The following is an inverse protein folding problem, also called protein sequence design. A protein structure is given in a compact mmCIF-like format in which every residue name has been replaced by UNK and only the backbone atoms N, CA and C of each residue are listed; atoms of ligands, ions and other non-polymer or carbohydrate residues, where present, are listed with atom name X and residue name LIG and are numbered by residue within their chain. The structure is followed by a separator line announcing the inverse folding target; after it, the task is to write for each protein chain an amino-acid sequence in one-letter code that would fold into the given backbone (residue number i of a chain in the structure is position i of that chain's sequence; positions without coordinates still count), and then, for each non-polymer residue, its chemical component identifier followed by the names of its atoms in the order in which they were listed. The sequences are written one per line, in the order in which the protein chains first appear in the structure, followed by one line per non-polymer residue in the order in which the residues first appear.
data_IF_668584042520
#
_entry.id   IF_668584042520
#
_cell.length_a   1.000
_cell.length_b   1.000
_cell.length_c   1.000
_cell.angle_alpha   90.00
_cell.angle_beta   90.00
_cell.angle_gamma   90.00
#
_symmetry.space_group_name_H-M   'P 1'
#
loop_
_entity.id
_entity.type
_entity.pdbx_description
1 polymer ?
#
# COMPACT_ATOMS: atom_id res chain seq x y z
N UNK A 1 -1.98 -8.06 -39.77
CA UNK A 1 -3.13 -7.15 -40.14
C UNK A 1 -4.57 -7.71 -39.20
N UNK A 2 -4.71 -7.84 -38.15
CA UNK A 2 -6.20 -8.00 -37.26
C UNK A 2 -7.67 -8.24 -38.06
N UNK A 3 -7.74 -8.84 -38.46
CA UNK A 3 -9.54 -8.86 -39.12
C UNK A 3 -10.30 -8.09 -37.91
N UNK A 4 -11.07 -7.72 -38.67
CA UNK A 4 -12.18 -6.83 -38.06
C UNK A 4 -12.70 -7.78 -37.00
N UNK A 5 -13.76 -8.88 -37.40
CA UNK A 5 -14.54 -9.47 -36.85
C UNK A 5 -13.55 -9.59 -35.10
N UNK A 6 -11.88 -9.97 -35.33
CA UNK A 6 -11.69 -10.26 -34.13
C UNK A 6 -11.11 -8.95 -33.40
N UNK A 7 -11.02 -7.93 -33.82
CA UNK A 7 -11.54 -6.60 -32.85
C UNK A 7 -12.13 -6.24 -32.56
N UNK A 8 -13.66 -6.97 -32.80
CA UNK A 8 -14.63 -6.87 -32.01
C UNK A 8 -15.30 -7.22 -31.09
N UNK A 9 -14.71 -8.67 -30.64
CA UNK A 9 -14.64 -10.15 -29.85
C UNK A 9 -13.45 -9.26 -29.17
N UNK A 10 -12.61 -8.87 -29.52
CA UNK A 10 -11.05 -7.88 -28.31
C UNK A 10 -12.46 -7.21 -27.60
N UNK A 11 -12.93 -6.34 -27.93
CA UNK A 11 -13.48 -5.56 -27.48
C UNK A 11 -14.59 -5.81 -26.64
N UNK A 12 -15.40 -7.00 -26.88
CA UNK A 12 -16.38 -7.45 -25.78
C UNK A 12 -15.31 -8.17 -24.70
N UNK A 13 -14.27 -8.52 -24.68
CA UNK A 13 -12.98 -9.03 -24.09
C UNK A 13 -12.80 -7.92 -22.94
N UNK A 14 -12.76 -6.78 -23.84
CA UNK A 14 -12.41 -5.67 -22.97
C UNK A 14 -13.10 -5.12 -21.38
N UNK A 15 -14.67 -5.23 -22.28
CA UNK A 15 -15.97 -5.37 -21.63
C UNK A 15 -15.55 -6.27 -19.88
N UNK A 16 -15.47 -7.52 -20.18
CA UNK A 16 -15.13 -8.59 -19.41
C UNK A 16 -14.05 -8.57 -18.41
N UNK A 17 -13.23 -7.49 -18.97
CA UNK A 17 -11.46 -8.09 -18.65
C UNK A 17 -11.99 -6.60 -17.73
N UNK A 18 -12.42 -5.43 -17.64
CA UNK A 18 -12.68 -4.18 -16.51
C UNK A 18 -13.67 -4.78 -15.44
N UNK A 19 -14.11 -5.67 -15.74
CA UNK A 19 -15.03 -6.32 -14.64
C UNK A 19 -14.14 -6.70 -13.55
N UNK A 20 -13.12 -7.82 -14.12
CA UNK A 20 -12.30 -8.24 -13.13
C UNK A 20 -11.18 -6.93 -12.72
N UNK A 21 -10.42 -6.39 -13.43
CA UNK A 21 -10.33 -5.23 -12.89
C UNK A 21 -10.87 -4.50 -11.76
N UNK A 22 -12.22 -3.85 -11.73
CA UNK A 22 -12.87 -3.53 -10.74
C UNK A 22 -12.96 -4.46 -10.09
N UNK A 23 -13.42 -5.12 -9.90
CA UNK A 23 -13.42 -6.05 -8.48
C UNK A 23 -11.82 -6.34 -7.51
N UNK A 24 -10.71 -7.02 -8.75
CA UNK A 24 -9.10 -6.71 -7.89
C UNK A 24 -8.70 -5.27 -7.69
N UNK A 25 -9.25 -4.04 -8.27
CA UNK A 25 -8.66 -2.99 -7.68
C UNK A 25 -9.54 -2.31 -6.50
N UNK A 26 -10.69 -2.52 -6.38
CA UNK A 26 -11.45 -2.65 -5.00
C UNK A 26 -10.90 -3.41 -4.24
N UNK A 27 -10.64 -4.61 -4.05
CA UNK A 27 -10.12 -5.69 -2.99
C UNK A 27 -8.89 -5.13 -2.72
N UNK A 28 -8.17 -4.74 -3.63
CA UNK A 28 -6.75 -4.51 -3.15
C UNK A 28 -6.88 -3.24 -2.63
N UNK A 29 -7.63 -2.19 -3.05
CA UNK A 29 -8.04 -0.60 -2.33
C UNK A 29 -8.88 -1.10 -0.74
N UNK A 30 -9.74 -1.87 -0.75
CA UNK A 30 -10.04 -2.45 0.61
C UNK A 30 -8.98 -2.16 1.57
N UNK A 31 -8.42 -3.61 1.35
CA UNK A 31 -6.99 -3.79 1.86
C UNK A 31 -6.31 -2.81 2.59
N UNK A 32 -5.89 -1.99 1.62
CA UNK A 32 -4.81 -1.15 2.14
C UNK A 32 -5.71 0.13 3.04
N UNK A 33 -7.31 0.58 3.02
CA UNK A 33 -8.13 1.58 3.52
C UNK A 33 -8.21 0.64 4.90
N UNK A 34 -8.41 -0.53 5.25
CA UNK A 34 -9.04 -1.15 6.21
C UNK A 34 -7.96 -1.74 7.31
N UNK A 35 -6.67 -2.14 6.90
CA UNK A 35 -5.32 -2.59 7.70
C UNK A 35 -4.97 -0.75 8.07
N UNK A 36 -4.86 -1.15 9.60
CA UNK A 36 -4.57 0.29 10.62
C UNK A 36 -3.11 0.16 10.16
N UNK A 37 -2.95 -0.82 10.62
CA UNK A 37 -1.20 -1.29 10.71
C UNK A 37 -0.46 -0.73 9.36
N UNK A 38 -0.82 -0.85 8.59
CA UNK A 38 -0.23 0.05 7.16
C UNK A 38 -0.26 1.80 7.37
N UNK A 39 -1.43 1.86 7.82
CA UNK A 39 -1.56 3.71 8.05
C UNK A 39 -0.09 4.31 9.59
N UNK A 40 -0.24 3.01 10.68
CA UNK A 40 0.74 3.51 11.62
C UNK A 40 2.06 3.99 10.51
N UNK A 41 2.65 2.77 9.86
CA UNK A 41 3.76 1.91 9.48
C UNK A 41 4.08 3.60 8.35
N UNK A 42 3.39 3.74 7.32
CA UNK A 42 3.92 4.17 6.30
C UNK A 42 2.72 5.59 5.89
N UNK A 43 1.53 5.76 7.05
CA UNK A 43 1.26 7.22 7.23
C UNK A 43 -0.32 7.17 6.45
N UNK A 44 -1.36 7.73 6.66
CA UNK A 44 -2.25 8.45 5.89
C UNK A 44 -2.42 7.87 4.20
N UNK A 45 -1.30 8.48 3.98
CA UNK A 45 -1.03 8.18 2.16
C UNK A 45 -1.36 6.94 1.66
N UNK A 46 -0.84 5.79 2.33
CA UNK A 46 -1.52 4.20 1.68
C UNK A 46 -2.88 4.51 1.91
N UNK A 47 -3.72 5.14 3.13
CA UNK A 47 -4.97 4.70 3.05
C UNK A 47 -5.64 5.53 1.43
N UNK A 48 -5.06 6.92 1.59
CA UNK A 48 -5.39 7.76 0.14
C UNK A 48 -5.16 7.31 -1.20
N UNK A 49 -4.37 6.11 -1.22
CA UNK A 49 -3.55 5.07 -2.37
C UNK A 49 -5.09 4.32 -2.16
N UNK A 50 -5.58 3.65 -1.21
CA UNK A 50 -6.45 2.92 -1.12
C UNK A 50 -7.85 3.07 -1.83
N UNK A 51 -8.31 4.39 -0.93
CA UNK A 51 -9.16 4.95 -1.94
C UNK A 51 -9.13 5.58 -3.40
N UNK A 52 -8.06 6.02 -3.64
CA UNK A 52 -8.23 5.86 -5.15
C UNK A 52 -7.84 4.65 -6.06
N UNK A 53 -7.70 3.51 -5.78
CA UNK A 53 -7.91 2.53 -6.24
C UNK A 53 -8.96 1.84 -6.15
N UNK A 54 -10.09 1.63 -5.18
CA UNK A 54 -11.72 1.66 -4.94
C UNK A 54 -12.43 2.69 -6.26
N UNK A 55 -11.87 4.07 -6.22
CA UNK A 55 -12.44 4.70 -7.05
C UNK A 55 -12.23 4.41 -8.59
N UNK A 56 -10.81 4.38 -8.85
CA UNK A 56 -10.34 3.73 -10.02
C UNK A 56 -10.78 2.66 -10.77
N UNK A 57 -11.74 1.41 -9.61
CA UNK A 57 -12.16 -0.05 -9.85
C UNK A 57 -13.30 0.78 -10.20
N UNK A 58 -14.37 1.56 -9.80
CA UNK A 58 -15.68 1.95 -9.91
C UNK A 58 -15.35 1.99 -11.17
N UNK A 59 -14.70 2.84 -11.56
CA UNK A 59 -14.73 4.01 -13.25
C UNK A 59 -14.40 2.74 -14.04
N UNK A 60 -13.78 1.66 -13.58
CA UNK A 60 -13.74 0.55 -14.28
C UNK A 60 -15.05 -0.13 -15.33
N UNK A 61 -16.11 0.02 -14.12
CA UNK A 61 -17.36 -0.25 -14.50
C UNK A 61 -17.83 0.09 -15.32
N UNK A 62 -17.58 1.67 -15.13
CA UNK A 62 -18.02 2.30 -17.15
C UNK A 62 -17.51 2.15 -17.55
N UNK A 63 -16.26 1.52 -18.08
CA UNK A 63 -15.55 1.04 -18.88
C UNK A 63 -15.26 -0.31 -20.04
N UNK A 64 -16.29 -1.54 -18.89
CA UNK A 64 -16.85 -2.43 -19.12
C UNK A 64 -18.23 -1.85 -19.96
N UNK A 65 -19.26 -1.93 -19.59
CA UNK A 65 -20.35 -1.34 -19.91
C UNK A 65 -19.83 -0.65 -21.72
N UNK A 66 -19.00 0.47 -21.60
CA UNK A 66 -18.99 0.89 -23.09
C UNK A 66 -18.59 0.02 -23.84
N UNK A 67 -17.28 -0.84 -23.30
CA UNK A 67 -16.78 -1.90 -24.38
C UNK A 67 -17.81 -3.01 -24.79
N UNK A 68 -18.49 -3.17 -24.08
CA UNK A 68 -19.90 -4.20 -24.25
C UNK A 68 -20.58 -3.33 -25.46
N UNK A 69 -21.41 -1.95 -24.62
CA UNK A 69 -21.72 -1.18 -26.02
C UNK A 69 -20.98 -0.91 -27.46
N UNK A 70 -19.64 -0.64 -27.43
CA UNK A 70 -18.75 -0.14 -28.32
C UNK A 70 -18.45 -1.74 -29.48
N UNK A 71 -18.63 -2.59 -28.82
CA UNK A 71 -18.84 -3.83 -29.22
C UNK A 71 -19.69 -4.31 -30.37
N UNK A 72 -20.96 -4.02 -29.75
CA UNK A 72 -22.06 -4.54 -30.32
C UNK A 72 -22.34 -3.10 -31.45
N UNK A 73 -22.29 -1.76 -31.13
CA UNK A 73 -22.71 -0.62 -31.91
C UNK A 73 -21.54 0.26 -33.05
N UNK A 74 -21.74 0.33 -34.34
CA UNK A 74 -20.92 1.02 -34.93
C UNK A 74 -20.43 2.04 -34.58
N UNK A 75 -20.63 3.05 -33.42
CA UNK A 75 -20.50 4.61 -33.32
C UNK A 75 -18.90 4.94 -32.55
N UNK A 76 -18.36 5.30 -33.55
CA UNK A 76 -16.82 5.75 -33.41
C UNK A 76 -16.80 6.50 -32.29
N UNK A 77 -18.03 7.81 -32.08
CA UNK A 77 -17.98 8.51 -30.68
C UNK A 77 -17.73 7.68 -29.28
N UNK A 78 -18.59 6.53 -29.12
CA UNK A 78 -18.22 5.98 -28.35
C UNK A 78 -16.94 5.00 -28.39
N UNK A 79 -16.43 4.68 -28.86
CA UNK A 79 -15.43 4.50 -29.11
C UNK A 79 -13.78 5.17 -28.85
N UNK A 80 -14.35 6.54 -29.26
CA UNK A 80 -13.17 7.32 -28.54
C UNK A 80 -13.47 8.01 -27.45
N UNK A 81 -14.68 8.06 -26.58
CA UNK A 81 -14.90 7.76 -24.97
C UNK A 81 -14.49 6.74 -24.43
N UNK A 82 -14.43 5.17 -25.13
CA UNK A 82 -13.70 4.49 -24.26
C UNK A 82 -12.33 4.69 -24.30
N UNK A 83 -12.03 5.09 -25.25
CA UNK A 83 -10.31 5.07 -25.35
C UNK A 83 -9.61 6.62 -24.29
N UNK A 84 -10.48 7.24 -24.26
CA UNK A 84 -10.37 8.39 -22.59
C UNK A 84 -10.61 8.54 -21.70
N UNK A 85 -11.57 7.03 -21.63
CA UNK A 85 -11.89 6.40 -20.16
C UNK A 85 -10.61 5.56 -19.84
N UNK A 86 -10.24 4.77 -20.98
CA UNK A 86 -9.03 3.78 -20.60
C UNK A 86 -7.72 4.69 -20.22
N UNK A 87 -7.89 5.39 -20.65
CA UNK A 87 -6.09 6.65 -20.53
C UNK A 87 -6.48 7.29 -19.40
N UNK A 88 -7.61 7.85 -18.50
CA UNK A 88 -7.67 8.42 -17.86
C UNK A 88 -7.31 7.28 -16.26
N UNK A 89 -8.24 5.99 -16.86
CA UNK A 89 -8.41 4.98 -15.54
C UNK A 89 -6.71 4.27 -15.84
N UNK A 90 -5.61 4.59 -16.73
CA UNK A 90 -4.41 3.75 -16.63
C UNK A 90 -3.83 4.90 -15.96
N UNK A 91 -3.85 6.33 -16.24
CA UNK A 91 -2.96 7.30 -15.49
C UNK A 91 -3.43 7.22 -13.72
N UNK A 92 -4.22 7.22 -13.90
CA UNK A 92 -5.16 6.79 -12.27
C UNK A 92 -4.48 5.75 -11.39
N UNK A 93 -4.61 4.71 -12.23
CA UNK A 93 -4.28 3.31 -11.68
C UNK A 93 -2.59 3.46 -11.41
N UNK A 94 -1.98 4.15 -12.69
CA UNK A 94 -0.66 4.09 -12.35
C UNK A 94 0.32 5.11 -11.53
N UNK A 95 -0.43 5.96 -11.26
CA UNK A 95 -0.30 7.43 -10.17
C UNK A 95 -0.45 6.36 -8.77
N UNK A 96 -1.64 5.77 -8.42
CA UNK A 96 -1.64 5.00 -7.38
C UNK A 96 -0.97 3.87 -7.08
N UNK A 97 -0.68 3.17 -7.82
CA UNK A 97 0.30 2.47 -7.52
C UNK A 97 1.59 2.28 -7.42
N UNK A 98 1.99 3.31 -8.14
CA UNK A 98 3.67 4.03 -8.31
C UNK A 98 3.66 4.60 -6.81
N UNK A 99 2.92 5.67 -5.88
CA UNK A 99 2.54 6.15 -4.39
C UNK A 99 2.47 4.98 -3.69
N UNK A 100 1.67 3.80 -3.96
CA UNK A 100 1.91 2.49 -3.02
C UNK A 100 3.46 2.01 -2.91
N UNK A 101 4.05 1.73 -3.69
CA UNK A 101 5.01 1.03 -4.20
C UNK A 101 6.38 1.87 -4.13
N UNK A 102 6.15 3.14 -3.99
CA UNK A 102 7.13 4.14 -3.51
C UNK A 102 7.09 4.52 -1.88
N UNK A 103 6.12 4.27 -1.42
CA UNK A 103 5.84 4.68 -0.04
C UNK A 103 6.34 3.67 0.25
N UNK A 104 6.00 2.15 0.26
CA UNK A 104 6.63 0.92 0.66
C UNK A 104 8.21 0.43 0.91
N UNK A 105 8.66 1.26 -0.03
CA UNK A 105 9.96 1.16 -0.11
C UNK A 105 11.12 2.65 1.20
N UNK A 106 9.81 3.12 1.67
CA UNK A 106 10.90 4.60 2.35
C UNK A 106 11.14 3.87 3.29
N UNK A 107 10.94 2.98 4.12
CA UNK A 107 12.36 2.59 5.50
C UNK A 107 13.47 2.08 4.65
N UNK A 108 13.47 1.52 3.62
CA UNK A 108 14.54 0.99 2.92
C UNK A 108 15.36 2.07 1.85
N UNK A 109 14.59 3.01 1.86
CA UNK A 109 15.33 3.99 1.17
C UNK A 109 16.03 4.87 2.58
N UNK A 110 15.58 5.01 3.64
CA UNK A 110 16.31 5.60 4.57
C UNK A 110 17.60 5.05 5.43
N UNK A 111 17.31 3.90 5.05
CA UNK A 111 18.70 2.39 5.64
C UNK A 111 18.29 1.21 5.47
N UNK A 112 18.96 0.24 4.48
CA UNK A 112 18.84 -0.75 4.20
C UNK A 112 18.48 -1.66 5.43
N UNK A 113 17.88 -2.86 5.16
CA UNK A 113 17.11 -3.50 5.83
C UNK A 113 18.42 -4.36 6.73
N UNK A 114 19.77 -4.71 5.80
CA UNK A 114 20.71 -5.52 7.20
C UNK A 114 21.68 -4.30 8.21
N UNK A 115 21.35 -3.30 7.45
CA UNK A 115 21.77 -1.77 8.51
C UNK A 115 20.86 -1.72 9.47
N UNK A 116 19.60 -1.84 8.99
CA UNK A 116 18.43 -1.82 10.31
C UNK A 116 18.51 -2.72 11.41
N UNK A 117 19.06 -4.16 10.99
CA UNK A 117 19.23 -4.97 11.63
C UNK A 117 20.40 -5.27 13.05
N UNK A 118 21.13 -4.67 12.21
CA UNK A 118 22.76 -4.09 12.44
C UNK A 118 22.49 -3.19 13.89
N UNK A 119 21.64 -2.19 13.26
CA UNK A 119 21.43 -1.28 14.35
C UNK A 119 20.56 -1.49 15.46
N UNK A 120 19.72 -2.69 15.57
CA UNK A 120 19.24 -3.36 16.66
C UNK A 120 19.47 -4.55 17.18
N UNK A 121 20.85 -4.79 17.16
CA UNK A 121 21.63 -5.92 17.34
C UNK A 121 22.64 -5.55 18.67
N UNK A 122 22.39 -5.63 19.70
CA UNK A 122 23.28 -5.23 20.88
C UNK A 122 24.97 -5.25 20.39
N UNK A 123 25.77 -6.30 20.38
CA UNK A 123 26.53 -7.06 19.92
C UNK A 123 27.36 -6.12 18.76
N UNK A 124 26.38 -6.23 17.75
CA UNK A 124 26.41 -5.60 16.95
C UNK A 124 26.80 -4.15 16.46
N UNK A 125 26.21 -3.52 17.31
CA UNK A 125 25.62 -1.87 16.90
C UNK A 125 26.76 -1.34 18.17
N UNK A 126 27.18 -2.12 19.46
CA UNK A 126 28.08 -1.59 20.00
C UNK A 126 29.68 -1.78 19.31
N UNK A 127 29.66 -2.53 18.33
CA UNK A 127 31.03 -2.71 17.41
C UNK A 127 30.88 -2.10 16.45
N UNK A 128 29.78 -0.77 16.28
CA UNK A 128 30.06 -0.03 15.10
C UNK A 128 30.57 0.97 15.28
N UNK A 129 31.26 1.83 14.32
CA UNK A 129 32.36 2.89 14.40
C UNK A 129 31.15 4.35 14.73
N UNK A 130 31.66 5.18 15.23
CA UNK A 130 31.14 6.23 16.08
C UNK A 130 29.92 6.92 15.06
N UNK A 131 30.53 6.69 13.82
CA UNK A 131 30.04 7.58 11.95
C UNK A 131 28.66 6.41 11.94
N UNK A 132 29.07 5.32 12.53
CA UNK A 132 27.68 4.45 12.15
C UNK A 132 26.88 4.24 13.33
N UNK A 133 27.47 4.92 14.29
CA UNK A 133 26.41 4.90 15.39
C UNK A 133 25.58 6.14 15.37
N UNK A 134 25.98 7.10 14.80
CA UNK A 134 25.65 8.40 14.37
C UNK A 134 24.12 8.13 13.21
N UNK A 135 24.81 7.06 12.06
CA UNK A 135 23.56 6.57 11.52
C UNK A 135 22.37 6.04 11.60
N UNK A 136 22.66 4.96 12.89
CA UNK A 136 21.57 3.96 13.50
C UNK A 136 20.96 5.28 14.39
N UNK A 137 21.28 6.52 14.75
CA UNK A 137 20.60 7.02 15.32
C UNK A 137 19.43 7.88 15.21
N UNK A 138 19.86 8.81 13.66
CA UNK A 138 19.01 9.30 12.93
C UNK A 138 18.21 8.09 12.14
N UNK A 139 18.56 7.21 12.45
CA UNK A 139 17.33 5.73 11.99
C UNK A 139 16.55 5.63 13.18
N UNK A 140 16.80 5.88 14.63
CA UNK A 140 15.88 5.72 15.24
C UNK A 140 15.24 6.89 16.03
N UNK A 141 14.96 8.19 15.49
CA UNK A 141 14.84 9.14 15.47
C UNK A 141 14.00 9.72 14.01
N UNK A 142 13.96 8.57 13.12
CA UNK A 142 12.88 8.67 11.89
C UNK A 142 11.60 8.27 11.94
N UNK A 143 11.16 8.66 11.15
CA UNK A 143 9.33 8.40 11.47
C UNK A 143 8.88 6.78 11.13
N UNK A 144 10.17 6.47 10.01
CA UNK A 144 9.71 5.20 10.05
C UNK A 144 9.93 4.25 10.76
N UNK A 145 10.93 4.53 11.58
CA UNK A 145 11.14 3.87 13.20
C UNK A 145 9.94 4.21 14.30
N UNK A 146 8.93 5.67 14.20
CA UNK A 146 8.35 6.10 14.90
C UNK A 146 7.15 5.31 14.40
N UNK A 147 6.56 4.89 13.19
CA UNK A 147 5.50 3.90 12.72
C UNK A 147 5.59 2.50 13.18
N UNK A 148 6.70 2.05 13.60
CA UNK A 148 7.18 0.63 13.38
C UNK A 148 6.49 0.66 14.53
N UNK A 149 7.40 1.67 15.67
CA UNK A 149 6.96 1.66 17.09
C UNK A 149 5.27 1.66 17.39
N UNK A 150 4.62 2.51 16.65
CA UNK A 150 3.44 2.35 16.60
C UNK A 150 2.44 0.95 16.64
N UNK A 151 2.99 0.53 15.49
CA UNK A 151 2.45 -0.87 14.91
C UNK A 151 2.72 -1.54 16.22
N UNK A 152 4.16 -2.18 16.58
CA UNK A 152 4.07 -2.85 18.02
C UNK A 152 3.71 -2.41 19.27
N UNK A 153 3.47 -1.03 19.67
CA UNK A 153 2.55 -0.43 20.37
C UNK A 153 0.97 -1.00 20.34
N UNK A 154 0.58 -1.34 18.91
CA UNK A 154 -0.97 -1.75 18.77
C UNK A 154 -1.04 -3.09 18.90
N UNK A 155 0.15 -3.80 18.52
CA UNK A 155 0.29 -5.49 18.29
C UNK A 155 0.48 -6.03 19.91
N UNK A 156 1.25 -4.99 20.49
CA UNK A 156 1.41 -4.97 22.02
C UNK A 156 0.04 -5.42 22.76
N UNK A 157 -0.96 -4.13 22.69
CA UNK A 157 -1.91 -3.60 22.97
C UNK A 157 -2.65 -5.07 23.23
N UNK A 158 -3.06 -5.13 21.88
CA UNK A 158 -3.97 -6.21 20.88
C UNK A 158 -3.40 -7.89 21.62
N UNK A 159 -2.20 -8.00 21.97
CA UNK A 159 -2.03 -9.15 22.38
C UNK A 159 -2.13 -9.65 24.01
N UNK A 160 -2.25 -8.56 24.55
CA UNK A 160 -2.47 -8.22 26.15
C UNK A 160 -3.78 -8.81 26.58
N UNK A 161 -3.54 -9.78 27.63
CA UNK A 161 -4.57 -10.76 27.94
C UNK A 161 -5.98 -9.67 28.71
N UNK A 162 -6.91 -10.34 28.42
CA UNK A 162 -8.14 -9.24 28.34
C UNK A 162 -9.00 -8.51 27.09
N UNK A 163 -7.67 -8.84 25.81
CA UNK A 163 -8.52 -8.18 24.65
C UNK A 163 -9.12 -8.85 24.16
N UNK A 164 -10.28 -8.45 23.29
CA UNK A 164 -10.94 -9.53 22.16
C UNK A 164 -10.30 -10.61 21.10
N UNK A 165 -9.26 -10.09 20.79
CA UNK A 165 -8.34 -10.09 19.84
C UNK A 165 -6.77 -11.25 20.58
N UNK A 166 -7.11 -11.35 21.59
CA UNK A 166 -5.97 -11.52 22.71
C UNK A 166 -4.95 -13.08 21.78
N UNK A 167 -5.89 -13.72 21.61
CA UNK A 167 -5.01 -14.78 21.06
C UNK A 167 -4.48 -15.27 20.01
N UNK A 168 -5.32 -14.38 18.62
CA UNK A 168 -4.66 -14.21 17.62
C UNK A 168 -3.46 -13.19 17.78
N UNK A 169 -3.33 -12.25 18.15
CA UNK A 169 -1.96 -11.05 17.64
C UNK A 169 -1.33 -11.50 19.04
N UNK A 170 -1.64 -11.92 20.02
CA UNK A 170 -0.15 -13.03 20.99
C UNK A 170 0.52 -14.34 20.23
N UNK A 171 -0.36 -15.22 19.55
CA UNK A 171 0.25 -15.67 18.98
C UNK A 171 0.95 -15.36 17.98
N UNK A 172 0.68 -14.15 16.55
CA UNK A 172 1.39 -13.54 15.88
C UNK A 172 2.58 -12.97 16.46
N UNK A 173 2.45 -12.27 17.37
CA UNK A 173 3.84 -11.37 17.93
C UNK A 173 4.94 -12.55 18.49
N UNK A 174 4.31 -13.78 18.82
CA UNK A 174 4.80 -14.62 19.48
C UNK A 174 5.91 -15.84 18.31
N UNK A 175 5.29 -15.61 17.25
CA UNK A 175 5.48 -16.11 15.97
C UNK A 175 6.88 -15.39 15.17
N UNK A 176 6.22 -13.99 15.58
CA UNK A 176 7.62 -13.02 14.77
C UNK A 176 8.38 -12.83 15.63
N UNK A 177 8.88 -13.02 17.16
CA UNK A 177 9.27 -12.90 17.70
C UNK A 177 10.51 -14.55 17.98
N UNK A 178 9.24 -15.37 17.48
CA UNK A 178 10.50 -16.76 17.39
C UNK A 178 11.19 -17.25 15.88
N UNK A 179 10.45 -16.90 15.11
CA UNK A 179 11.21 -16.93 13.43
C UNK A 179 12.36 -15.73 13.34
N UNK A 180 12.12 -14.23 14.15
CA UNK A 180 13.35 -14.35 14.14
C UNK A 180 14.17 -13.53 14.92
N UNK A 181 14.31 -14.12 15.66
CA UNK A 181 15.18 -14.36 17.10
C UNK A 181 15.57 -12.81 17.66
N UNK A 182 14.24 -12.18 17.90
CA UNK A 182 13.88 -10.72 18.31
C UNK A 182 13.34 -10.70 19.61
N UNK A 183 13.26 -9.64 20.38
CA UNK A 183 12.43 -9.70 21.45
C UNK A 183 12.21 -7.69 22.02
N UNK A 184 10.77 -7.64 21.84
CA UNK A 184 10.67 -6.38 21.96
C UNK A 184 10.56 -5.39 20.84
N UNK A 185 10.35 -4.13 20.90
CA UNK A 185 10.70 -3.41 20.16
C UNK A 185 12.12 -2.95 19.23
N UNK A 186 12.67 -1.73 20.25
CA UNK A 186 13.82 -1.22 19.70
C UNK A 186 15.04 -2.02 20.40
N UNK A 187 16.17 -1.55 19.96
CA UNK A 187 17.81 -2.24 20.68
C UNK A 187 17.34 -2.09 22.15
N UNK A 188 17.71 -4.02 22.40
CA UNK A 188 17.39 -3.83 24.15
C UNK A 188 18.71 -2.51 25.11
N UNK A 189 18.47 -2.75 26.34
CA UNK A 189 19.28 -1.84 27.10
C UNK A 189 19.80 -0.37 26.67
N UNK A 190 19.18 0.13 25.74
CA UNK A 190 19.73 1.12 24.90
C UNK A 190 18.80 2.27 24.73
N UNK A 191 17.44 2.42 26.03
CA UNK A 191 16.11 3.26 26.17
C UNK A 191 16.80 4.36 26.40
N UNK A 192 16.22 5.39 25.66
CA UNK A 192 15.96 6.65 26.13
C UNK A 192 15.19 7.51 25.50
N UNK A 193 14.95 8.45 26.25
CA UNK A 193 13.14 9.39 26.10
C UNK A 193 13.56 9.97 24.94
N UNK A 194 12.61 10.50 24.67
CA UNK A 194 12.36 11.31 23.46
C UNK A 194 10.84 12.27 22.98
N UNK A 195 11.11 13.69 23.24
CA UNK A 195 10.29 14.36 23.62
C UNK A 195 9.07 14.92 22.44
N UNK A 196 10.04 14.51 21.18
CA UNK A 196 9.39 14.34 20.00
C UNK A 196 7.94 13.64 19.96
N UNK A 197 7.18 14.64 19.37
CA UNK A 197 5.40 14.27 19.15
C UNK A 197 5.84 12.99 18.03
N UNK A 198 5.10 11.77 17.72
CA UNK A 198 4.53 11.27 16.90
C UNK A 198 4.51 11.83 15.69
N UNK A 199 4.89 11.50 14.47
CA UNK A 199 4.31 12.38 12.96
C UNK A 199 3.05 11.98 13.08
N UNK A 200 2.42 13.71 12.82
CA UNK A 200 0.80 13.75 12.21
C UNK A 200 0.31 13.16 11.11
N UNK A 201 0.90 12.75 10.55
CA UNK A 201 0.70 11.85 8.95
C UNK A 201 0.37 9.92 9.90
N UNK A 202 0.35 9.98 10.77
CA UNK A 202 0.21 8.36 11.32
C UNK A 202 -0.89 8.34 12.55
N UNK A 203 -1.45 7.71 12.37
CA UNK A 203 -2.57 8.37 13.52
C UNK A 203 -2.06 7.00 14.73
N UNK A 204 -2.29 7.38 16.09
CA UNK A 204 -1.42 6.80 17.00
C UNK A 204 -2.36 5.63 17.55
N UNK A 205 -1.89 4.93 18.24
CA UNK A 205 -1.97 3.48 18.71
C UNK A 205 -2.71 4.22 20.05
N UNK A 206 -3.22 3.91 20.46
CA UNK A 206 -3.99 4.06 21.81
C UNK A 206 -3.41 3.11 22.84
N UNK A 207 -2.17 3.82 23.69
CA UNK A 207 -1.57 3.00 24.78
C UNK A 207 -1.40 3.55 25.78
N UNK A 208 -2.80 3.68 26.79
CA UNK A 208 -3.25 4.32 27.49
C UNK A 208 -1.54 4.57 28.17
N UNK A 209 -0.90 5.77 28.38
CA UNK A 209 0.49 6.24 29.44
C UNK A 209 1.21 5.88 28.74
N UNK A 210 1.47 5.69 27.27
CA UNK A 210 2.76 5.56 26.70
C UNK A 210 2.87 6.55 25.23
N UNK A 211 1.49 7.33 25.35
CA UNK A 211 0.71 7.80 24.51
C UNK A 211 2.29 9.67 23.76
N UNK A 212 2.74 10.04 25.24
CA UNK A 212 3.23 11.64 24.73
C UNK A 212 4.60 11.45 24.67
N UNK A 213 5.00 10.37 24.75
CA UNK A 213 6.67 10.05 24.80
C UNK A 213 7.18 9.03 24.21
N UNK A 214 7.87 9.51 22.81
CA UNK A 214 8.87 8.55 22.31
C UNK A 214 9.95 7.78 22.90
N UNK A 215 10.17 6.20 22.69
CA UNK A 215 11.68 5.77 22.92
C UNK A 215 12.24 5.68 21.47
N UNK A 216 13.44 6.21 21.95
CA UNK A 216 14.45 6.15 21.20
C UNK A 216 15.22 5.35 21.59
N UNK A 217 16.30 4.81 21.00
CA UNK A 217 17.78 3.79 21.24
C UNK A 217 18.84 4.51 20.95
N UNK A 218 19.72 4.76 22.24
CA UNK A 218 20.83 5.73 22.67
C UNK A 218 21.96 4.81 22.52
N UNK A 219 23.01 5.50 22.09
CA UNK A 219 24.42 4.98 22.42
C UNK A 219 24.96 4.93 23.79
N UNK A 220 24.04 5.34 24.49
CA UNK A 220 24.45 5.24 26.39
C UNK A 220 23.24 4.06 26.60
N UNK A 221 24.05 3.09 28.16
CA UNK A 221 22.56 2.29 28.62
C UNK A 221 21.78 2.73 29.09
N UNK A 222 20.54 2.26 28.93
CA UNK A 222 19.19 2.54 29.64
C UNK A 222 18.09 1.75 29.35
N UNK A 223 17.27 1.74 30.69
CA UNK A 223 16.42 0.81 30.73
C UNK A 223 14.99 0.98 30.58
N UNK A 224 14.25 0.43 29.47
CA UNK A 224 12.95 1.09 28.81
C UNK A 224 11.70 0.56 30.04
N UNK A 225 10.92 1.62 30.27
CA UNK A 225 9.67 1.74 31.38
C UNK A 225 9.04 0.05 31.47
N UNK A 226 8.73 0.39 32.46
CA UNK A 226 7.84 -1.04 33.31
C UNK A 226 6.79 -1.55 31.94
N UNK A 227 6.46 -2.87 31.93
CA UNK A 227 5.29 -3.32 31.20
C UNK A 227 4.52 -4.28 31.94
N UNK A 228 3.81 -5.02 31.34
CA UNK A 228 2.86 -6.39 32.10
C UNK A 228 3.79 -7.62 32.37
N UNK A 229 4.37 -7.67 31.32
CA UNK A 229 5.32 -8.61 31.19
C UNK A 229 6.47 -8.76 32.12
N UNK A 230 6.89 -7.37 32.52
CA UNK A 230 8.38 -6.89 33.36
C UNK A 230 7.92 -5.73 34.53
N UNK A 231 8.30 -6.66 35.48
CA UNK A 231 8.08 -5.27 36.90
C UNK A 231 9.45 -4.75 36.83
N UNK A 232 9.11 -3.51 36.65
CA UNK A 232 10.25 -2.40 37.28
C UNK A 232 11.17 -2.20 35.62
N UNK A 233 12.17 -1.61 35.87
CA UNK A 233 12.73 -1.32 34.83
C UNK A 233 13.15 -1.90 33.60
N UNK A 234 13.11 -2.37 32.23
CA UNK A 234 12.85 -3.66 31.24
C UNK A 234 13.62 -3.52 30.64
N UNK A 235 14.74 -4.68 30.05
CA UNK A 235 15.95 -4.03 29.28
C UNK A 235 15.53 -4.66 27.46
N UNK A 236 14.05 -4.79 27.42
CA UNK A 236 13.05 -4.74 26.16
C UNK A 236 12.50 -4.19 26.45
N UNK A 237 11.94 -3.00 25.16
CA UNK A 237 10.68 -2.03 24.93
C UNK A 237 9.56 -2.96 24.92
N UNK A 238 8.48 -3.00 25.40
CA UNK A 238 7.33 -3.60 24.72
C UNK A 238 7.21 -5.62 25.04
N UNK A 239 8.35 -5.94 25.57
CA UNK A 239 8.27 -7.31 25.40
C UNK A 239 7.08 -8.16 25.73
N UNK A 240 6.58 -9.25 24.76
CA UNK A 240 5.75 -10.03 24.69
C UNK A 240 5.98 -11.36 25.26
N UNK A 241 5.72 -11.82 25.92
CA UNK A 241 5.39 -13.03 26.23
C UNK A 241 6.96 -13.69 27.25
N UNK A 242 7.77 -14.73 27.44
CA UNK A 242 8.90 -14.88 28.01
C UNK A 242 10.57 -14.37 27.30
N UNK A 243 10.17 -13.57 26.35
CA UNK A 243 11.61 -13.05 25.53
C UNK A 243 12.05 -11.66 26.65
N UNK A 244 11.32 -11.17 27.17
CA UNK A 244 11.72 -10.06 28.74
C UNK A 244 12.12 -10.20 29.59
N UNK A 245 12.13 -11.84 29.48
CA UNK A 245 12.83 -12.37 30.99
C UNK A 245 14.37 -12.99 30.82
N UNK A 246 14.47 -12.80 29.54
CA UNK A 246 15.40 -13.35 29.38
C UNK A 246 16.70 -12.71 29.22
N UNK A 247 18.04 -12.73 29.70
CA UNK A 247 19.18 -11.41 29.67
C UNK A 247 20.23 -11.17 28.71
N UNK A 248 20.15 -9.99 28.56
CA UNK A 248 20.33 -9.61 27.40
C UNK A 248 21.97 -10.08 27.13
N UNK A 249 22.01 -10.56 25.25
CA UNK A 249 23.53 -11.08 25.22
C UNK A 249 23.83 -10.30 23.65
N UNK A 250 25.11 -10.54 23.69
CA UNK A 250 25.66 -9.51 22.10
C UNK A 250 24.77 -9.91 21.53
N UNK A 251 23.79 -10.96 21.52
CA UNK A 251 22.98 -11.14 19.70
C UNK A 251 21.68 -10.90 20.24
N UNK A 252 21.58 -10.43 21.32
CA UNK A 252 19.58 -10.16 21.42
C UNK A 252 19.43 -8.64 20.57
N UNK A 253 18.44 -8.84 19.64
CA UNK A 253 18.11 -7.92 19.12
C UNK A 253 16.58 -7.26 19.47
N UNK A 254 15.97 -6.13 18.82
CA UNK A 254 14.63 -5.53 18.87
C UNK A 254 13.85 -5.89 17.34
N UNK A 255 12.71 -5.88 17.74
CA UNK A 255 11.92 -6.89 16.26
C UNK A 255 11.23 -5.59 15.08
N UNK A 256 11.60 -4.32 15.57
CA UNK A 256 11.21 -2.88 14.80
C UNK A 256 11.54 -3.30 13.15
N UNK A 257 12.72 -3.17 12.84
CA UNK A 257 12.88 -3.71 11.34
C UNK A 257 11.88 -5.27 10.43
N UNK A 258 11.27 -6.18 11.39
CA UNK A 258 11.13 -7.20 11.03
C UNK A 258 9.54 -6.81 10.36
N UNK A 259 9.18 -5.98 11.85
CA UNK A 259 7.70 -5.36 11.16
C UNK A 259 7.65 -4.80 10.31
N UNK A 260 8.51 -3.76 10.21
CA UNK A 260 8.64 -2.61 8.87
C UNK A 260 8.45 -3.57 7.77
N UNK A 261 9.22 -4.04 7.87
CA UNK A 261 9.81 -4.79 5.90
C UNK A 261 8.69 -5.87 6.00
N UNK A 262 8.09 -6.42 6.52
CA UNK A 262 6.85 -7.81 6.51
C UNK A 262 5.69 -6.72 6.24
N UNK A 263 5.58 -5.40 6.62
CA UNK A 263 4.02 -4.61 6.51
C UNK A 263 4.42 -4.23 4.96
N UNK A 264 5.79 -3.62 4.70
CA UNK A 264 6.25 -3.29 3.66
C UNK A 264 5.98 -3.61 2.05
N UNK A 265 6.98 -5.27 2.67
CA UNK A 265 6.38 -6.33 1.42
C UNK A 265 4.93 -6.26 0.94
N UNK A 266 3.81 -6.44 2.19
CA UNK A 266 2.23 -6.86 1.57
C UNK A 266 2.00 -5.49 1.02
N UNK A 267 2.35 -4.20 1.13
CA UNK A 267 1.98 -2.69 0.35
C UNK A 267 2.50 -2.97 -0.90
N UNK A 268 4.36 -3.52 -1.02
CA UNK A 268 4.59 -3.49 -2.13
C UNK A 268 4.29 -4.41 -3.11
N UNK A 269 3.95 -5.84 -2.96
CA UNK A 269 2.83 -6.41 -3.32
C UNK A 269 1.62 -5.96 -4.29
N UNK A 270 1.09 -5.28 -3.17
CA UNK A 270 -0.41 -4.86 -3.47
C UNK A 270 0.13 -4.22 -5.03
N UNK A 271 0.91 -2.78 -4.63
CA UNK A 271 1.42 -2.16 -5.63
C UNK A 271 1.79 -2.64 -7.25
N UNK A 272 2.39 -3.38 -6.67
CA UNK A 272 3.39 -4.03 -7.58
C UNK A 272 2.02 -4.76 -8.70
N UNK A 273 1.11 -5.40 -7.90
CA UNK A 273 -0.10 -6.51 -8.79
C UNK A 273 -0.82 -4.90 -9.65
N UNK A 274 -1.10 -3.77 -8.33
CA UNK A 274 -2.11 -2.96 -9.50
C UNK A 274 -1.54 -2.34 -10.00
N UNK A 275 -0.06 -2.15 -10.33
CA UNK A 275 0.59 -1.60 -11.57
C UNK A 275 1.05 -2.70 -12.75
N UNK A 276 1.01 -3.64 -12.36
CA UNK A 276 1.55 -5.05 -13.29
C UNK A 276 -0.29 -5.30 -14.30
N UNK A 277 -1.06 -4.75 -13.36
CA UNK A 277 -2.91 -4.86 -14.81
C UNK A 277 -2.73 -3.94 -15.06
N UNK A 278 -1.89 -2.35 -15.34
CA UNK A 278 -1.71 -1.75 -16.05
C UNK A 278 -1.04 -1.74 -17.60
N UNK A 279 -0.85 -2.75 -17.64
CA UNK A 279 -0.49 -3.47 -18.81
C UNK A 279 -1.94 -3.92 -19.78
N UNK A 280 -3.05 -4.35 -19.43
CA UNK A 280 -4.03 -4.75 -19.79
C UNK A 280 -5.00 -3.71 -20.72
N UNK A 281 -5.24 -1.60 -19.84
CA UNK A 281 -6.05 -1.05 -20.48
C UNK A 281 -4.73 -0.23 -21.71
N UNK A 282 -3.47 -0.76 -22.05
CA UNK A 282 -2.73 -0.04 -22.58
C UNK A 282 -3.39 -1.29 -24.31
N UNK A 283 -3.32 -2.66 -23.77
CA UNK A 283 -3.25 -3.17 -25.05
C UNK A 283 -4.82 -2.73 -25.64
N UNK A 284 -6.35 -3.00 -24.60
CA UNK A 284 -7.44 -2.33 -25.28
C UNK A 284 -7.48 -0.68 -25.64
N UNK A 285 -6.41 0.12 -25.13
CA UNK A 285 -6.33 1.77 -26.08
C UNK A 285 -6.35 1.32 -27.41
N UNK A 286 -4.73 0.02 -27.36
CA UNK A 286 -4.46 -0.14 -28.95
C UNK A 286 -5.29 -0.59 -29.79
N UNK A 287 -6.09 -1.61 -29.10
CA UNK A 287 -7.20 -2.33 -30.25
C UNK A 287 -8.15 -1.08 -30.63
N UNK A 288 -8.60 -0.32 -29.38
CA UNK A 288 -9.64 0.51 -29.95
C UNK A 288 -9.15 1.44 -30.81
N UNK A 289 -8.21 2.01 -30.67
CA UNK A 289 -7.54 3.28 -31.51
C UNK A 289 -7.60 2.69 -32.88
N UNK A 290 -6.92 1.43 -32.87
CA UNK A 290 -6.89 -0.05 -34.51
C UNK A 290 -8.34 0.25 -34.99
N UNK A 291 -9.14 0.05 -34.05
CA UNK A 291 -10.66 -0.27 -34.72
C UNK A 291 -11.08 0.78 -35.28
N UNK A 292 -11.16 2.53 -34.33
CA UNK A 292 -11.48 3.39 -35.05
C UNK A 292 -10.84 3.70 -36.04
N UNK A 293 -9.45 3.55 -36.29
CA UNK A 293 -9.04 3.30 -38.18
C UNK A 293 -9.91 2.63 -39.15
N UNK A 294 -9.88 1.24 -38.43
CA UNK A 294 -11.15 0.27 -39.62
C UNK A 294 -12.19 0.57 -40.05
N UNK A 295 -12.72 1.20 -38.40
CA UNK A 295 -13.79 1.66 -38.99
C UNK A 295 -14.33 2.77 -39.85
N UNK A 296 -13.18 3.46 -40.58
CA UNK A 296 -13.19 4.69 -41.47
C UNK A 296 -14.42 4.85 -42.47
N UNK A 297 -14.74 3.92 -43.02
CA UNK A 297 -15.53 4.23 -44.03
C UNK A 297 -17.24 4.19 -43.21
N UNK A 298 -17.25 3.64 -42.25
CA UNK A 298 -18.40 3.43 -41.59
C UNK A 298 -19.23 4.61 -40.61
N UNK A 299 -18.67 5.81 -40.50
CA UNK A 299 -19.27 7.04 -40.09
C UNK A 299 -20.73 7.20 -40.71
N UNK A 300 -21.18 7.27 -39.84
CA UNK A 300 -22.82 7.41 -39.67
C UNK A 300 -22.86 9.07 -39.73
N UNK A 301 -22.51 9.78 -40.93
CA UNK A 301 -23.08 10.51 -41.09
C UNK A 301 -24.43 11.00 -40.87
N UNK A 302 -25.21 11.81 -39.96
CA UNK A 302 -26.31 12.07 -40.48
C UNK A 302 -26.65 12.00 -42.05
N UNK A 303 -27.60 11.03 -42.52
CA UNK A 303 -27.98 11.46 -44.25
C UNK A 303 -29.13 12.20 -44.01
N UNK A 304 -28.64 13.51 -43.86
CA UNK A 304 -28.86 14.96 -44.35
C UNK A 304 -29.85 14.37 -46.10
N UNK A 305 -30.80 14.07 -45.39
CA UNK A 305 -31.93 13.92 -47.02
C UNK A 305 -32.40 15.51 -46.37
N UNK A 306 -31.53 16.08 -47.17
CA UNK A 306 -32.71 17.43 -47.89
C UNK A 306 -33.83 16.82 -48.89
N UNK A 307 -35.16 16.92 -47.87
CA UNK A 307 -36.48 16.70 -48.11
C UNK A 307 -36.41 18.03 -49.13
N UNK A 308 -36.63 16.99 -50.96
CA UNK A 308 -36.53 18.34 -51.84
C UNK A 308 -38.51 18.31 -51.69
N UNK A 309 -39.16 19.05 -50.96
CA UNK A 309 -40.34 19.53 -51.62
C UNK A 309 -39.91 21.21 -51.91
N UNK A 310 -40.26 20.73 -53.12
CA UNK A 310 -41.63 21.17 -53.27
C UNK A 310 -41.64 20.57 -55.34
N UNK A 311 -42.70 19.49 -55.22
CA UNK A 311 -43.34 19.17 -56.21
C UNK A 311 -44.35 20.48 -56.93
N UNK A 312 -43.54 21.32 -58.04
CA UNK A 312 -44.63 22.43 -58.11
C UNK A 312 -45.47 21.47 -58.90
N UNK A 313 -46.78 21.48 -58.63
CA UNK A 313 -47.66 20.68 -59.59
C UNK A 313 -48.02 22.38 -60.83
N UNK A 314 -47.93 21.92 -61.95
CA UNK A 314 -47.85 22.94 -63.28
C UNK A 314 -49.67 21.71 -63.71
N UNK A 315 -50.76 22.80 -62.96
CA UNK A 315 -52.49 22.71 -63.68
C UNK A 315 -52.34 24.06 -64.31
N UNK A 316 -52.70 23.50 -65.17
CA UNK A 316 -53.03 24.49 -66.67
C UNK A 316 -54.33 24.78 -66.65
#
# INVERSE_FOLDING_TARGET
MFHKEGLIQFMAGSGCYSIIQMILLVVLGALLVDNEHYHQLLGLTIRDVGGGLIFTGIFYFFAALLGFVTARTKNKCLLLVQVILLVFLLFFQAVMGGVALAASRAPSLALSYDAQVICLTVGRYEALSDEDKQICQKFFRSDEFAGAMLVWQAYYVKSAVGSDSASSYRAMVLELQRENFCCGYGLPIHCTADTSSFPSSRPSALVPKCDEERQVCSSTAGLYLPTTECQGACSFALPSGTCGKNPVTATSRGCAAFVSRQLSLQVEAIGAIALAFVAFPIVFIIGSVCLCFKRRDQDVRPQIEFASKVKIHAEM
#
